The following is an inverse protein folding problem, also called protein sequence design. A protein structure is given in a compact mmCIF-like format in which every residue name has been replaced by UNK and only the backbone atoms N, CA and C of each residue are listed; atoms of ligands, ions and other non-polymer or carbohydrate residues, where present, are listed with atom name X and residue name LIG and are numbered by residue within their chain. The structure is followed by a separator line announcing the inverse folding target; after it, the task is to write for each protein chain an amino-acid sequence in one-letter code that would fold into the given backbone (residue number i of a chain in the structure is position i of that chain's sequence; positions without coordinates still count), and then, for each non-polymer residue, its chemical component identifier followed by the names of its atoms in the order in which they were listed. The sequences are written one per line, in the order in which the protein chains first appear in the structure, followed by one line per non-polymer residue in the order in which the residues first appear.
data_IF_354208891222
#
_entry.id   IF_354208891222
#
_cell.length_a   1.000
_cell.length_b   1.000
_cell.length_c   1.000
_cell.angle_alpha   90.00
_cell.angle_beta   90.00
_cell.angle_gamma   90.00
#
_symmetry.space_group_name_H-M   'P 1'
#
loop_
_entity.id
_entity.type
_entity.pdbx_description
1 polymer ?
#
# COMPACT_ATOMS: atom_id res chain seq x y z
N UNK A 1 -7.46 -24.06 -16.22
CA UNK A 1 -6.39 -23.58 -16.49
C UNK A 1 -7.08 -21.89 -16.81
N UNK A 2 -8.39 -21.80 -17.73
CA UNK A 2 -8.97 -20.61 -17.72
C UNK A 2 -9.72 -20.02 -16.40
N UNK A 3 -10.36 -20.41 -15.86
CA UNK A 3 -10.59 -20.06 -14.36
C UNK A 3 -9.69 -19.45 -13.56
N UNK A 4 -8.25 -20.21 -13.67
CA UNK A 4 -7.10 -19.45 -12.68
C UNK A 4 -6.72 -17.98 -13.35
N UNK A 5 -6.69 -18.16 -15.11
CA UNK A 5 -6.15 -16.79 -15.81
C UNK A 5 -7.28 -15.59 -15.45
N UNK A 6 -8.83 -15.88 -15.13
CA UNK A 6 -9.65 -14.96 -15.39
C UNK A 6 -9.66 -14.43 -13.61
N UNK A 7 -9.13 -15.20 -12.60
CA UNK A 7 -8.82 -14.75 -11.38
C UNK A 7 -7.63 -14.05 -10.97
N UNK A 8 -6.50 -14.49 -11.76
CA UNK A 8 -5.50 -12.84 -11.98
C UNK A 8 -6.01 -12.34 -12.94
N UNK A 9 -6.56 -11.96 -14.01
CA UNK A 9 -7.30 -11.03 -14.73
C UNK A 9 -8.36 -9.78 -13.65
N UNK A 10 -8.98 -10.27 -13.08
CA UNK A 10 -9.91 -9.94 -12.38
C UNK A 10 -9.78 -9.32 -11.01
N UNK A 11 -8.22 -9.95 -10.62
CA UNK A 11 -7.91 -9.30 -9.21
C UNK A 11 -6.74 -7.85 -9.71
N UNK A 12 -6.39 -7.45 -10.77
CA UNK A 12 -6.00 -6.71 -10.74
C UNK A 12 -6.75 -5.59 -10.77
N UNK A 13 -6.71 -4.39 -9.33
CA UNK A 13 -7.70 -3.78 -9.71
C UNK A 13 -7.87 -2.55 -10.72
N UNK A 14 -8.55 -2.05 -11.07
CA UNK A 14 -8.44 -1.29 -12.46
C UNK A 14 -8.04 -0.01 -12.24
N UNK A 15 -8.06 0.61 -10.95
CA UNK A 15 -7.48 2.11 -10.52
C UNK A 15 -5.96 1.72 -9.39
N UNK A 16 -5.34 2.89 -9.67
CA UNK A 16 -4.17 2.76 -8.52
C UNK A 16 -4.69 3.79 -6.98
N UNK A 17 -6.33 3.49 -7.11
CA UNK A 17 -6.51 4.14 -5.98
C UNK A 17 -6.36 3.91 -4.49
N UNK A 18 -5.68 2.60 -4.59
CA UNK A 18 -5.46 2.10 -3.51
C UNK A 18 -4.53 2.14 -2.85
N UNK A 19 -2.79 2.17 -3.87
CA UNK A 19 -1.49 2.67 -3.56
C UNK A 19 -1.33 4.11 -3.28
N UNK A 20 -2.30 4.81 -3.79
CA UNK A 20 -2.50 6.43 -3.94
C UNK A 20 -3.03 6.75 -2.89
N UNK A 21 -3.88 6.17 -1.73
CA UNK A 21 -4.27 6.05 -0.48
C UNK A 21 -3.27 5.72 0.30
N UNK A 22 -2.52 5.00 0.21
CA UNK A 22 -1.50 4.40 1.46
C UNK A 22 -0.71 5.89 1.10
N UNK A 23 -0.02 6.16 0.21
CA UNK A 23 1.13 7.18 -0.10
C UNK A 23 0.44 8.43 0.78
N UNK A 24 -1.02 8.86 0.38
CA UNK A 24 -1.25 9.95 1.05
C UNK A 24 -1.33 9.87 2.41
N UNK A 25 -1.93 8.65 3.32
CA UNK A 25 -2.08 8.57 4.52
C UNK A 25 0.18 8.28 5.15
N UNK A 26 0.95 7.69 4.28
CA UNK A 26 2.24 7.80 4.84
C UNK A 26 2.96 9.01 4.92
N UNK A 27 2.79 10.20 4.56
CA UNK A 27 2.66 11.38 4.17
C UNK A 27 2.69 11.86 5.89
N UNK A 28 1.55 11.03 6.69
CA UNK A 28 1.40 11.93 8.50
C UNK A 28 2.64 11.18 9.13
N UNK A 29 3.05 9.58 8.67
CA UNK A 29 4.15 9.21 9.29
C UNK A 29 5.56 9.35 9.26
N UNK A 30 5.53 10.20 7.67
CA UNK A 30 6.79 10.43 6.95
C UNK A 30 7.25 12.21 7.33
N UNK A 31 6.87 13.39 7.89
CA UNK A 31 6.71 14.33 7.98
C UNK A 31 5.42 15.10 8.33
N UNK A 32 5.30 15.10 9.49
CA UNK A 32 4.51 16.16 10.18
C UNK A 32 4.72 16.01 12.09
N UNK A 33 4.37 14.87 12.63
CA UNK A 33 4.16 14.60 13.63
C UNK A 33 5.55 13.98 14.63
N UNK A 34 5.76 12.72 14.09
CA UNK A 34 6.70 11.94 15.28
C UNK A 34 7.59 11.14 14.28
N UNK A 35 9.09 11.47 14.45
CA UNK A 35 10.09 10.26 14.54
C UNK A 35 10.71 10.08 13.17
N UNK A 36 12.09 10.38 12.93
CA UNK A 36 12.37 10.35 11.11
C UNK A 36 12.86 8.78 11.56
N UNK A 37 11.60 8.31 10.57
CA UNK A 37 11.75 6.48 10.90
C UNK A 37 12.41 6.55 9.37
N UNK A 38 13.11 5.01 9.92
CA UNK A 38 14.01 4.57 8.11
C UNK A 38 12.75 4.04 7.26
N UNK A 39 13.26 3.68 6.02
CA UNK A 39 12.03 3.81 4.73
C UNK A 39 11.53 2.56 4.86
N UNK A 40 12.35 1.11 5.62
CA UNK A 40 12.48 -0.55 5.80
C UNK A 40 11.37 -0.25 6.62
N UNK A 41 11.24 0.63 8.03
CA UNK A 41 10.34 0.73 9.09
C UNK A 41 9.14 1.35 8.87
N UNK A 42 9.13 2.37 7.50
CA UNK A 42 7.73 2.88 6.85
C UNK A 42 7.08 1.45 6.25
N UNK A 43 7.87 1.23 5.28
CA UNK A 43 7.17 -0.29 4.73
C UNK A 43 6.84 -0.86 5.59
N UNK A 44 7.24 -1.50 6.68
CA UNK A 44 7.03 -2.30 7.28
C UNK A 44 5.40 -2.16 8.30
N UNK A 45 5.43 -0.53 8.49
CA UNK A 45 4.15 -0.21 9.34
C UNK A 45 2.98 -0.03 8.28
N UNK A 46 2.98 0.27 6.68
CA UNK A 46 2.00 0.65 6.27
C UNK A 46 1.45 -1.00 5.48
N UNK A 47 2.86 -1.61 5.39
CA UNK A 47 2.07 -3.21 5.12
C UNK A 47 1.34 -3.79 6.03
N UNK A 48 1.74 -3.22 7.51
CA UNK A 48 1.01 -3.99 8.96
C UNK A 48 -0.49 -3.13 8.62
N UNK A 49 -0.46 -1.95 8.23
CA UNK A 49 -1.26 -1.17 8.51
C UNK A 49 -2.95 -1.89 6.75
N UNK A 50 -2.55 -2.53 5.94
CA UNK A 50 -3.23 -2.77 4.66
C UNK A 50 -2.95 -4.29 4.86
N UNK A 51 -2.75 -4.96 6.15
CA UNK A 51 -3.36 -6.71 5.77
C UNK A 51 -5.01 -6.11 7.08
#
# INVERSE_FOLDING_TARGET
NLARMALNILSIPAMSALPERLFSSSKLTLSDRRCRLRDDVLQALECLQSW
#
